data_IF_863322192448
#
_entry.id   IF_863322192448
#
_cell.length_a   1.000
_cell.length_b   1.000
_cell.length_c   1.000
_cell.angle_alpha   90.00
_cell.angle_beta   90.00
_cell.angle_gamma   90.00
#
_symmetry.space_group_name_H-M   'P 1'
#
loop_
_entity.id
_entity.type
_entity.pdbx_description
1 polymer ?
2 non-polymer ?
3 non-polymer ?
4 water ?
#
# COMPACT_ATOMS: atom_id res chain seq x y z
N UNK A 10 12.11 -11.95 6.95
CA UNK A 10 11.70 -10.60 7.43
C UNK A 10 10.18 -10.57 7.63
N UNK A 11 9.76 -10.17 8.82
CA UNK A 11 8.33 -10.03 9.08
C UNK A 11 8.09 -8.95 10.13
N UNK A 12 6.84 -8.56 10.27
CA UNK A 12 6.47 -7.53 11.22
C UNK A 12 6.07 -8.28 12.46
N UNK A 13 6.09 -7.58 13.58
CA UNK A 13 5.50 -8.09 14.78
C UNK A 13 4.05 -8.49 14.48
N UNK A 14 3.60 -9.61 15.03
CA UNK A 14 2.20 -10.01 14.88
C UNK A 14 1.21 -9.00 15.37
N UNK A 15 1.57 -8.23 16.41
CA UNK A 15 0.67 -7.21 16.91
C UNK A 15 0.54 -6.06 15.86
N UNK A 16 1.64 -5.72 15.21
CA UNK A 16 1.64 -4.66 14.19
C UNK A 16 0.84 -5.10 12.98
N UNK A 17 1.08 -6.32 12.53
CA UNK A 17 0.31 -6.88 11.42
C UNK A 17 -1.17 -6.91 11.71
N UNK A 18 -1.54 -7.28 12.94
CA UNK A 18 -2.93 -7.33 13.30
C UNK A 18 -3.54 -5.95 13.24
N UNK A 19 -2.82 -4.95 13.69
CA UNK A 19 -3.33 -3.59 13.64
C UNK A 19 -3.48 -3.07 12.19
N UNK A 20 -2.54 -3.44 11.34
CA UNK A 20 -2.64 -3.08 9.91
C UNK A 20 -3.85 -3.75 9.30
N UNK A 21 -4.09 -5.00 9.65
CA UNK A 21 -5.30 -5.69 9.20
C UNK A 21 -6.60 -5.07 9.66
N UNK A 22 -6.63 -4.56 10.88
CA UNK A 22 -7.77 -3.87 11.39
C UNK A 22 -8.02 -2.56 10.64
N UNK A 23 -6.96 -1.80 10.40
CA UNK A 23 -7.11 -0.62 9.59
C UNK A 23 -7.66 -0.98 8.21
N UNK A 24 -7.15 -2.05 7.64
CA UNK A 24 -7.56 -2.43 6.30
C UNK A 24 -9.07 -2.80 6.30
N UNK A 25 -9.48 -3.57 7.31
CA UNK A 25 -10.91 -3.91 7.41
C UNK A 25 -11.75 -2.67 7.54
N UNK A 26 -11.33 -1.71 8.36
CA UNK A 26 -12.04 -0.47 8.49
C UNK A 26 -12.18 0.29 7.19
N UNK A 27 -11.08 0.40 6.45
CA UNK A 27 -11.12 1.09 5.16
C UNK A 27 -12.07 0.35 4.19
N UNK A 28 -11.92 -0.95 4.12
CA UNK A 28 -12.81 -1.75 3.25
C UNK A 28 -14.28 -1.53 3.58
N UNK A 29 -14.55 -1.28 4.85
CA UNK A 29 -15.91 -1.03 5.35
C UNK A 29 -16.41 0.36 4.96
N UNK A 30 -15.50 1.32 4.90
CA UNK A 30 -15.85 2.65 4.41
C UNK A 30 -16.31 2.53 2.93
N UNK A 31 -15.59 1.76 2.14
CA UNK A 31 -15.96 1.51 0.74
C UNK A 31 -17.30 0.78 0.63
N UNK A 32 -17.48 -0.31 1.38
CA UNK A 32 -18.81 -0.94 1.49
C UNK A 32 -19.01 -1.60 2.87
N UNK A 33 -20.13 -1.30 3.53
CA UNK A 33 -20.38 -1.80 4.90
C UNK A 33 -20.35 -3.32 4.97
N UNK A 34 -20.82 -3.95 3.91
CA UNK A 34 -20.84 -5.40 3.79
C UNK A 34 -19.82 -5.93 2.83
N UNK A 35 -18.62 -5.33 2.82
CA UNK A 35 -17.62 -5.81 1.88
C UNK A 35 -17.31 -7.26 1.98
N UNK A 36 -17.36 -7.80 3.19
CA UNK A 36 -17.02 -9.19 3.40
C UNK A 36 -17.94 -10.17 2.70
N UNK A 37 -19.16 -9.73 2.40
CA UNK A 37 -20.13 -10.56 1.66
C UNK A 37 -20.06 -10.27 0.17
N UNK A 38 -19.70 -9.03 -0.21
CA UNK A 38 -19.75 -8.58 -1.59
C UNK A 38 -18.50 -8.96 -2.38
N UNK A 39 -17.37 -9.03 -1.70
CA UNK A 39 -16.09 -9.22 -2.35
C UNK A 39 -15.74 -10.67 -2.33
N UNK A 40 -14.96 -11.08 -3.32
CA UNK A 40 -14.48 -12.44 -3.45
C UNK A 40 -12.97 -12.42 -3.63
N UNK A 41 -12.26 -13.53 -3.31
CA UNK A 41 -10.82 -13.64 -3.50
C UNK A 41 -10.30 -13.16 -4.87
N UNK A 42 -11.00 -13.50 -5.95
CA UNK A 42 -10.63 -13.06 -7.30
C UNK A 42 -10.60 -11.56 -7.50
N UNK A 43 -11.40 -10.82 -6.73
CA UNK A 43 -11.34 -9.37 -6.77
C UNK A 43 -9.97 -8.85 -6.33
N UNK A 44 -9.43 -9.43 -5.26
CA UNK A 44 -8.18 -9.00 -4.67
C UNK A 44 -7.02 -9.43 -5.55
N UNK A 45 -7.15 -10.59 -6.18
CA UNK A 45 -6.17 -11.03 -7.18
C UNK A 45 -6.05 -10.05 -8.38
N UNK A 46 -7.21 -9.58 -8.86
CA UNK A 46 -7.25 -8.62 -9.95
C UNK A 46 -6.65 -7.30 -9.50
N UNK A 47 -7.06 -6.85 -8.34
CA UNK A 47 -6.58 -5.56 -7.84
C UNK A 47 -5.05 -5.55 -7.68
N UNK A 48 -4.47 -6.65 -7.19
CA UNK A 48 -3.03 -6.73 -6.98
C UNK A 48 -2.37 -6.76 -8.35
N UNK A 49 -2.94 -7.52 -9.29
CA UNK A 49 -2.40 -7.59 -10.65
C UNK A 49 -2.29 -6.19 -11.25
N UNK A 50 -3.33 -5.39 -11.07
CA UNK A 50 -3.35 -4.07 -11.65
C UNK A 50 -2.37 -3.13 -10.98
N UNK A 51 -2.22 -3.21 -9.66
CA UNK A 51 -1.20 -2.42 -9.00
C UNK A 51 0.18 -2.87 -9.38
N UNK A 52 0.37 -4.17 -9.53
CA UNK A 52 1.69 -4.67 -10.00
C UNK A 52 2.03 -4.12 -11.40
N UNK A 53 1.04 -4.00 -12.31
CA UNK A 53 1.28 -3.33 -13.61
C UNK A 53 1.71 -1.87 -13.39
N UNK A 54 1.08 -1.19 -12.43
CA UNK A 54 1.48 0.20 -12.12
C UNK A 54 2.91 0.25 -11.60
N UNK A 55 3.25 -0.73 -10.78
CA UNK A 55 4.62 -0.87 -10.24
C UNK A 55 5.64 -1.11 -11.38
N UNK A 56 5.32 -2.04 -12.27
CA UNK A 56 6.19 -2.30 -13.41
C UNK A 56 6.36 -1.11 -14.30
N UNK A 57 5.29 -0.34 -14.50
CA UNK A 57 5.34 0.86 -15.29
C UNK A 57 6.13 2.02 -14.67
N UNK A 58 6.63 1.84 -13.45
CA UNK A 58 7.52 2.79 -12.81
C UNK A 58 8.93 2.67 -13.37
N UNK A 59 9.20 1.62 -14.15
CA UNK A 59 10.52 1.36 -14.73
C UNK A 59 10.52 1.62 -16.24
N UNK A 60 11.70 1.97 -16.79
CA UNK A 60 11.80 2.20 -18.23
C UNK A 60 11.95 0.86 -18.96
N UNK A 61 10.93 0.02 -18.91
CA UNK A 61 11.02 -1.34 -19.48
C UNK A 61 10.80 -1.36 -20.99
N UNK A 62 10.11 -0.37 -21.52
CA UNK A 62 9.77 -0.37 -22.97
C UNK A 62 10.99 -0.07 -23.78
N UNK A 63 11.25 -0.91 -24.78
CA UNK A 63 12.40 -0.78 -25.66
C UNK A 63 12.09 0.05 -26.88
N UNK A 64 10.82 0.42 -27.02
CA UNK A 64 10.35 1.13 -28.23
C UNK A 64 9.84 2.52 -27.97
N UNK A 65 9.76 2.94 -26.69
CA UNK A 65 9.18 4.20 -26.35
C UNK A 65 10.03 4.81 -25.27
N UNK A 66 10.40 6.08 -25.46
CA UNK A 66 11.20 6.81 -24.51
C UNK A 66 12.27 5.99 -23.80
N UNK A 67 13.21 5.49 -24.61
CA UNK A 67 14.15 4.48 -24.14
C UNK A 67 15.17 4.97 -23.11
N UNK A 68 15.38 6.27 -23.02
CA UNK A 68 16.29 6.82 -22.03
C UNK A 68 15.58 7.31 -20.75
N UNK A 69 14.30 6.97 -20.60
CA UNK A 69 13.54 7.31 -19.43
C UNK A 69 14.22 6.78 -18.19
N UNK A 70 13.92 7.43 -17.08
CA UNK A 70 14.44 7.01 -15.77
C UNK A 70 13.35 6.41 -14.87
N UNK A 71 13.74 5.47 -14.00
CA UNK A 71 12.72 4.80 -13.13
C UNK A 71 12.17 5.78 -12.10
N UNK A 72 10.91 5.63 -11.75
CA UNK A 72 10.32 6.51 -10.74
C UNK A 72 10.33 5.72 -9.44
N UNK A 73 11.46 5.81 -8.73
CA UNK A 73 11.70 4.99 -7.55
C UNK A 73 10.87 5.40 -6.35
N UNK A 74 10.47 6.67 -6.28
CA UNK A 74 9.54 7.12 -5.23
C UNK A 74 8.15 6.53 -5.46
N UNK A 75 7.75 6.43 -6.72
CA UNK A 75 6.47 5.83 -7.03
C UNK A 75 6.41 4.37 -6.70
N UNK A 76 7.54 3.68 -6.83
CA UNK A 76 7.63 2.25 -6.48
C UNK A 76 7.11 2.04 -5.07
N UNK A 77 7.47 2.94 -4.18
CA UNK A 77 7.11 2.84 -2.73
C UNK A 77 5.58 2.85 -2.61
N UNK A 78 4.95 3.75 -3.35
CA UNK A 78 3.48 3.91 -3.30
C UNK A 78 2.80 2.66 -3.85
N UNK A 79 3.27 2.16 -4.98
CA UNK A 79 2.66 0.98 -5.60
C UNK A 79 2.79 -0.28 -4.71
N UNK A 80 3.91 -0.44 -4.04
CA UNK A 80 4.10 -1.57 -3.10
C UNK A 80 3.12 -1.46 -1.92
N UNK A 81 2.93 -0.24 -1.45
CA UNK A 81 1.99 0.06 -0.37
C UNK A 81 0.57 -0.27 -0.81
N UNK A 82 0.23 0.04 -2.07
CA UNK A 82 -1.10 -0.29 -2.61
C UNK A 82 -1.31 -1.82 -2.68
N UNK A 83 -0.27 -2.52 -3.09
CA UNK A 83 -0.32 -3.98 -3.12
C UNK A 83 -0.63 -4.56 -1.71
N UNK A 84 0.06 -4.02 -0.72
CA UNK A 84 -0.17 -4.41 0.69
C UNK A 84 -1.62 -4.25 1.10
N UNK A 85 -2.25 -3.14 0.72
CA UNK A 85 -3.66 -2.95 1.09
C UNK A 85 -4.49 -4.13 0.54
N UNK A 86 -4.22 -4.48 -0.70
CA UNK A 86 -4.98 -5.54 -1.36
C UNK A 86 -4.61 -6.95 -0.91
N UNK A 87 -3.37 -7.18 -0.52
CA UNK A 87 -2.92 -8.47 -0.02
C UNK A 87 -3.43 -8.69 1.41
N UNK A 88 -3.45 -7.64 2.23
CA UNK A 88 -4.11 -7.72 3.55
C UNK A 88 -5.58 -8.09 3.43
N UNK A 89 -6.22 -7.50 2.43
CA UNK A 89 -7.63 -7.68 2.19
C UNK A 89 -7.91 -9.11 1.77
N UNK A 90 -7.14 -9.60 0.81
CA UNK A 90 -7.29 -10.97 0.30
C UNK A 90 -7.16 -11.99 1.41
N UNK A 91 -6.16 -11.77 2.26
CA UNK A 91 -5.83 -12.69 3.39
C UNK A 91 -6.96 -12.75 4.38
N UNK A 92 -7.75 -11.69 4.48
CA UNK A 92 -8.92 -11.68 5.40
C UNK A 92 -10.04 -12.58 4.92
N UNK A 93 -10.06 -12.86 3.63
CA UNK A 93 -11.14 -13.63 3.05
C UNK A 93 -10.78 -15.07 2.84
N UNK A 94 -9.53 -15.33 2.44
CA UNK A 94 -9.08 -16.70 2.26
C UNK A 94 -7.66 -16.85 2.69
N UNK A 95 -7.41 -17.98 3.32
CA UNK A 95 -6.11 -18.33 3.75
C UNK A 95 -5.32 -18.79 2.53
N UNK A 96 -4.02 -18.83 2.71
CA UNK A 96 -3.14 -19.37 1.71
C UNK A 96 -3.32 -20.88 1.62
N UNK A 97 -3.66 -21.54 2.74
CA UNK A 97 -3.97 -22.99 2.73
C UNK A 97 -5.15 -23.31 1.78
N UNK A 98 -6.10 -22.39 1.65
CA UNK A 98 -7.33 -22.69 0.91
C UNK A 98 -7.14 -23.43 -0.42
N UNK A 155 10.37 -20.49 0.11
CA UNK A 155 9.36 -20.27 -0.91
C UNK A 155 9.54 -18.88 -1.52
N UNK A 156 9.79 -17.88 -0.68
CA UNK A 156 9.96 -16.48 -1.13
C UNK A 156 11.17 -16.28 -2.05
N UNK A 157 12.33 -16.79 -1.64
CA UNK A 157 13.56 -16.65 -2.43
C UNK A 157 13.46 -17.22 -3.86
N UNK A 158 12.47 -18.09 -4.11
CA UNK A 158 12.11 -18.51 -5.48
C UNK A 158 11.51 -17.43 -6.37
N UNK A 159 10.85 -16.44 -5.78
CA UNK A 159 10.00 -15.48 -6.53
C UNK A 159 10.56 -14.06 -6.51
N UNK A 160 11.25 -13.70 -5.43
CA UNK A 160 11.85 -12.37 -5.28
C UNK A 160 13.34 -12.42 -5.47
N UNK A 161 13.85 -11.41 -6.14
CA UNK A 161 15.26 -11.33 -6.51
C UNK A 161 15.85 -10.04 -6.01
N UNK A 162 16.83 -10.16 -5.12
CA UNK A 162 17.47 -8.99 -4.51
C UNK A 162 18.90 -8.76 -5.07
N UNK A 163 19.37 -7.50 -5.13
CA UNK A 163 18.69 -6.28 -4.73
C UNK A 163 17.70 -5.78 -5.79
N UNK A 164 16.58 -5.19 -5.35
CA UNK A 164 15.56 -4.67 -6.27
C UNK A 164 16.00 -3.37 -6.92
N UNK A 165 17.12 -2.81 -6.47
CA UNK A 165 17.71 -1.67 -7.14
C UNK A 165 18.12 -2.05 -8.55
N UNK A 166 18.39 -3.32 -8.82
CA UNK A 166 18.65 -3.75 -10.18
C UNK A 166 17.31 -3.91 -10.90
N UNK A 167 17.14 -3.16 -11.98
CA UNK A 167 15.91 -3.12 -12.73
C UNK A 167 15.49 -4.50 -13.25
N UNK A 168 16.42 -5.32 -13.65
CA UNK A 168 16.07 -6.66 -14.11
C UNK A 168 15.48 -7.55 -12.99
N UNK A 169 16.09 -7.47 -11.82
CA UNK A 169 15.55 -8.09 -10.62
C UNK A 169 14.13 -7.59 -10.27
N UNK A 170 13.95 -6.30 -10.39
CA UNK A 170 12.65 -5.68 -10.07
C UNK A 170 11.58 -6.17 -11.03
N UNK A 171 11.88 -6.12 -12.32
CA UNK A 171 10.88 -6.55 -13.31
C UNK A 171 10.51 -8.01 -13.12
N UNK A 172 11.50 -8.87 -12.85
CA UNK A 172 11.22 -10.30 -12.63
C UNK A 172 10.38 -10.50 -11.38
N UNK A 173 10.78 -9.86 -10.29
CA UNK A 173 10.11 -10.01 -8.97
C UNK A 173 8.68 -9.54 -8.99
N UNK A 174 8.46 -8.39 -9.62
CA UNK A 174 7.16 -7.78 -9.58
C UNK A 174 6.21 -8.48 -10.50
N UNK A 175 6.71 -9.06 -11.60
CA UNK A 175 5.88 -9.97 -12.36
C UNK A 175 5.50 -11.23 -11.57
N UNK A 176 6.38 -11.74 -10.73
CA UNK A 176 6.07 -12.91 -9.89
C UNK A 176 5.02 -12.61 -8.84
N UNK A 177 4.94 -11.35 -8.41
CA UNK A 177 3.82 -10.94 -7.51
C UNK A 177 2.49 -11.18 -8.21
N UNK A 178 2.43 -10.95 -9.52
CA UNK A 178 1.22 -11.21 -10.31
C UNK A 178 0.88 -12.70 -10.26
N UNK A 179 1.88 -13.57 -10.45
CA UNK A 179 1.65 -15.04 -10.36
C UNK A 179 1.07 -15.46 -8.99
N UNK A 180 1.65 -14.93 -7.93
CA UNK A 180 1.23 -15.19 -6.57
C UNK A 180 -0.17 -14.70 -6.30
N UNK A 181 -0.50 -13.51 -6.82
CA UNK A 181 -1.88 -13.00 -6.70
C UNK A 181 -2.89 -13.90 -7.36
N UNK A 182 -2.57 -14.38 -8.55
CA UNK A 182 -3.52 -15.19 -9.30
C UNK A 182 -3.71 -16.55 -8.62
N UNK A 183 -2.67 -17.01 -7.91
CA UNK A 183 -2.78 -18.21 -7.06
C UNK A 183 -3.48 -18.00 -5.73
N UNK A 184 -3.89 -16.75 -5.47
CA UNK A 184 -4.49 -16.35 -4.22
C UNK A 184 -3.62 -16.64 -3.03
N UNK A 185 -2.32 -16.50 -3.21
CA UNK A 185 -1.39 -16.61 -2.09
C UNK A 185 -1.16 -15.26 -1.48
N UNK A 186 -2.18 -14.74 -0.78
CA UNK A 186 -2.15 -13.36 -0.29
C UNK A 186 -1.15 -13.10 0.81
N UNK A 187 -0.99 -14.07 1.71
CA UNK A 187 -0.02 -13.95 2.78
C UNK A 187 1.38 -13.91 2.22
N UNK A 188 1.62 -14.66 1.17
CA UNK A 188 2.93 -14.65 0.55
C UNK A 188 3.18 -13.31 -0.15
N UNK A 189 2.16 -12.76 -0.80
CA UNK A 189 2.28 -11.39 -1.33
C UNK A 189 2.63 -10.39 -0.24
N UNK A 190 1.93 -10.41 0.88
CA UNK A 190 2.26 -9.54 2.03
C UNK A 190 3.73 -9.69 2.44
N UNK A 191 4.21 -10.94 2.57
CA UNK A 191 5.61 -11.21 2.89
C UNK A 191 6.57 -10.65 1.85
N UNK A 192 6.19 -10.77 0.59
CA UNK A 192 7.01 -10.23 -0.52
C UNK A 192 7.11 -8.70 -0.44
N UNK A 193 6.00 -8.03 -0.14
CA UNK A 193 6.05 -6.56 0.02
C UNK A 193 6.90 -6.13 1.20
N UNK A 194 6.78 -6.86 2.31
CA UNK A 194 7.56 -6.55 3.50
C UNK A 194 9.04 -6.73 3.21
N UNK A 195 9.36 -7.82 2.48
CA UNK A 195 10.74 -8.09 2.08
C UNK A 195 11.29 -7.04 1.12
N UNK A 196 10.46 -6.64 0.15
CA UNK A 196 10.79 -5.53 -0.80
C UNK A 196 11.10 -4.22 -0.09
N UNK A 197 10.28 -3.82 0.90
CA UNK A 197 10.51 -2.57 1.60
C UNK A 197 11.79 -2.66 2.43
N UNK A 198 12.01 -3.82 3.03
CA UNK A 198 13.26 -4.06 3.75
C UNK A 198 14.48 -3.92 2.82
N UNK A 199 14.38 -4.51 1.64
CA UNK A 199 15.47 -4.47 0.68
C UNK A 199 15.69 -3.06 0.11
N UNK A 200 14.62 -2.40 -0.33
CA UNK A 200 14.75 -1.05 -0.88
C UNK A 200 15.13 -0.05 0.19
N UNK A 201 14.63 -0.26 1.39
CA UNK A 201 14.94 0.56 2.55
C UNK A 201 13.99 1.71 2.69
N UNK A 202 12.70 1.43 2.63
CA UNK A 202 11.67 2.40 2.98
C UNK A 202 10.71 1.89 4.07
N UNK A 203 9.99 2.84 4.66
CA UNK A 203 9.19 2.62 5.85
C UNK A 203 7.77 2.20 5.45
N UNK A 204 7.63 0.92 5.21
CA UNK A 204 6.38 0.34 4.70
C UNK A 204 5.21 0.66 5.59
N UNK A 205 5.40 0.47 6.90
CA UNK A 205 4.32 0.72 7.84
C UNK A 205 3.86 2.16 7.81
N UNK A 206 4.81 3.12 7.78
CA UNK A 206 4.42 4.52 7.70
C UNK A 206 3.73 4.87 6.35
N UNK A 207 4.24 4.33 5.24
CA UNK A 207 3.57 4.49 3.92
C UNK A 207 2.16 3.96 3.94
N UNK A 208 1.98 2.80 4.56
CA UNK A 208 0.64 2.18 4.66
C UNK A 208 -0.33 3.12 5.39
N UNK A 209 0.07 3.64 6.53
CA UNK A 209 -0.80 4.51 7.31
C UNK A 209 -1.12 5.76 6.53
N UNK A 210 -0.11 6.31 5.85
CA UNK A 210 -0.37 7.53 5.08
C UNK A 210 -1.32 7.28 3.90
N UNK A 211 -1.09 6.20 3.14
CA UNK A 211 -1.94 5.91 1.97
C UNK A 211 -3.32 5.47 2.41
N UNK A 212 -3.38 4.77 3.56
CA UNK A 212 -4.66 4.40 4.14
C UNK A 212 -5.50 5.66 4.35
N UNK A 213 -4.85 6.69 4.88
CA UNK A 213 -5.55 7.95 5.18
C UNK A 213 -6.01 8.63 3.88
N UNK A 214 -5.13 8.68 2.86
CA UNK A 214 -5.54 9.22 1.54
C UNK A 214 -6.68 8.44 0.94
N UNK A 215 -6.64 7.12 1.12
CA UNK A 215 -7.74 6.31 0.61
C UNK A 215 -9.10 6.71 1.20
N UNK A 216 -9.12 6.95 2.50
CA UNK A 216 -10.31 7.47 3.18
C UNK A 216 -10.74 8.86 2.73
N UNK A 217 -9.78 9.76 2.56
CA UNK A 217 -10.05 11.10 2.02
C UNK A 217 -10.69 11.02 0.63
N UNK A 218 -10.14 10.19 -0.23
CA UNK A 218 -10.70 9.95 -1.54
C UNK A 218 -12.15 9.56 -1.49
N UNK A 219 -12.47 8.61 -0.60
CA UNK A 219 -13.87 8.18 -0.46
C UNK A 219 -14.78 9.31 0.02
N UNK A 220 -14.27 10.17 0.90
CA UNK A 220 -15.00 11.37 1.37
C UNK A 220 -15.23 12.40 0.26
N UNK A 221 -14.36 12.42 -0.75
CA UNK A 221 -14.38 13.43 -1.80
C UNK A 221 -14.85 12.92 -3.18
N UNK A 222 -15.73 11.93 -3.15
CA UNK A 222 -16.43 11.49 -4.36
C UNK A 222 -15.76 10.46 -5.21
N UNK A 223 -14.81 9.70 -4.69
CA UNK A 223 -14.08 8.75 -5.50
C UNK A 223 -14.97 7.71 -6.15
N UNK A 224 -15.93 7.17 -5.38
CA UNK A 224 -16.87 6.15 -5.87
C UNK A 224 -17.81 6.69 -6.93
N UNK A 225 -18.06 7.99 -6.88
CA UNK A 225 -18.96 8.67 -7.81
C UNK A 225 -18.30 9.14 -9.11
N UNK A 226 -16.97 9.09 -9.17
CA UNK A 226 -16.29 9.54 -10.37
C UNK A 226 -16.07 11.04 -10.43
N UNK A 227 -16.22 11.72 -9.30
CA UNK A 227 -15.99 13.17 -9.27
C UNK A 227 -14.65 13.65 -8.70
N UNK A 228 -13.77 12.72 -8.37
CA UNK A 228 -12.47 13.06 -7.76
C UNK A 228 -11.44 13.25 -8.85
N UNK A 229 -10.50 14.18 -8.59
CA UNK A 229 -9.39 14.45 -9.52
C UNK A 229 -8.03 14.27 -8.78
N UNK A 230 -7.27 13.27 -9.21
CA UNK A 230 -6.05 12.81 -8.51
C UNK A 230 -4.88 13.78 -8.72
N UNK A 231 -4.78 14.32 -9.92
CA UNK A 231 -3.64 15.23 -10.29
C UNK A 231 -4.19 16.62 -10.41
N UNK A 232 -3.66 17.52 -9.58
CA UNK A 232 -4.04 18.92 -9.52
C UNK A 232 -2.83 19.88 -9.47
N UNK A 233 -2.78 20.81 -10.41
CA UNK A 233 -1.70 21.81 -10.47
C UNK A 233 -0.34 21.12 -10.49
N UNK A 234 -0.27 20.08 -11.31
CA UNK A 234 0.95 19.35 -11.61
C UNK A 234 1.36 18.34 -10.54
N UNK A 235 0.53 18.17 -9.51
CA UNK A 235 0.89 17.31 -8.35
C UNK A 235 -0.16 16.19 -8.16
N UNK A 236 0.30 14.96 -8.16
CA UNK A 236 -0.56 13.78 -7.90
C UNK A 236 -0.77 13.65 -6.38
N UNK A 237 -1.99 13.33 -5.95
CA UNK A 237 -2.25 13.22 -4.50
C UNK A 237 -1.20 12.31 -3.77
N UNK A 238 -0.88 11.16 -4.39
CA UNK A 238 0.11 10.23 -3.85
C UNK A 238 1.42 10.89 -3.52
N UNK A 239 1.86 11.82 -4.37
CA UNK A 239 3.18 12.43 -4.19
C UNK A 239 3.28 13.23 -2.88
N UNK A 240 2.19 13.79 -2.45
CA UNK A 240 2.15 14.54 -1.18
C UNK A 240 2.36 13.66 0.05
N UNK A 241 2.27 12.36 -0.12
CA UNK A 241 2.42 11.45 1.07
C UNK A 241 3.88 11.36 1.55
N UNK A 242 4.84 11.48 0.64
CA UNK A 242 6.25 11.34 1.02
C UNK A 242 6.66 12.27 2.18
N UNK A 243 6.22 13.52 2.07
CA UNK A 243 6.53 14.54 3.06
C UNK A 243 5.80 14.33 4.37
N UNK A 244 4.62 13.73 4.28
CA UNK A 244 3.86 13.40 5.48
C UNK A 244 4.56 12.34 6.37
N UNK A 245 5.31 11.44 5.78
CA UNK A 245 5.94 10.31 6.45
C UNK A 245 7.42 10.49 6.81
N UNK A 246 8.11 11.41 6.13
CA UNK A 246 9.58 11.47 6.29
C UNK A 246 10.08 11.75 7.74
N UNK A 247 9.31 12.48 8.56
CA UNK A 247 9.73 12.65 9.98
C UNK A 247 9.75 11.35 10.83
N UNK A 248 9.08 10.29 10.36
CA UNK A 248 8.87 9.08 11.17
C UNK A 248 9.85 7.96 10.91
N UNK A 249 10.44 7.46 11.99
CA UNK A 249 11.38 6.35 11.86
C UNK A 249 10.64 5.02 11.86
N UNK A 250 11.35 3.96 11.48
CA UNK A 250 10.84 2.60 11.57
C UNK A 250 10.47 2.25 13.01
N UNK A 251 11.30 2.70 13.95
CA UNK A 251 11.03 2.40 15.35
C UNK A 251 9.85 3.18 15.86
N UNK A 252 9.67 4.42 15.38
CA UNK A 252 8.54 5.26 15.79
C UNK A 252 7.22 4.49 15.55
N UNK A 253 7.12 3.89 14.36
CA UNK A 253 5.87 3.31 13.89
C UNK A 253 5.71 1.81 14.20
N UNK A 254 6.70 1.20 14.80
CA UNK A 254 6.62 -0.18 15.25
C UNK A 254 6.84 -0.38 16.79
N UNK A 255 7.11 0.70 17.53
CA UNK A 255 7.34 0.63 18.98
C UNK A 255 6.11 0.04 19.66
N UNK A 256 6.32 -1.00 20.44
CA UNK A 256 5.20 -1.69 21.09
C UNK A 256 4.26 -0.79 21.87
N UNK A 257 4.82 0.16 22.61
CA UNK A 257 4.03 0.96 23.54
C UNK A 257 3.44 2.21 22.91
N UNK A 258 4.11 2.76 21.89
CA UNK A 258 3.81 4.10 21.42
C UNK A 258 3.42 4.17 19.93
N UNK A 259 3.40 3.04 19.24
CA UNK A 259 3.16 3.07 17.80
C UNK A 259 1.86 3.71 17.44
N UNK A 260 0.81 3.53 18.24
CA UNK A 260 -0.49 4.08 17.88
C UNK A 260 -0.51 5.59 17.86
N UNK A 261 0.22 6.24 18.76
CA UNK A 261 0.26 7.69 18.71
C UNK A 261 1.01 8.17 17.45
N UNK A 262 2.04 7.46 17.04
CA UNK A 262 2.77 7.82 15.81
C UNK A 262 1.90 7.59 14.54
N UNK A 263 1.15 6.51 14.50
CA UNK A 263 0.20 6.33 13.41
C UNK A 263 -0.79 7.47 13.37
N UNK A 264 -1.32 7.86 14.54
CA UNK A 264 -2.28 8.94 14.64
C UNK A 264 -1.67 10.23 14.11
N UNK A 265 -0.39 10.40 14.40
CA UNK A 265 0.32 11.60 13.93
C UNK A 265 0.44 11.60 12.41
N UNK A 266 0.77 10.45 11.82
CA UNK A 266 0.81 10.33 10.33
C UNK A 266 -0.55 10.71 9.74
N UNK A 267 -1.61 10.16 10.31
CA UNK A 267 -2.93 10.47 9.84
C UNK A 267 -3.23 11.97 9.84
N UNK A 268 -2.97 12.62 10.97
CA UNK A 268 -3.19 14.08 11.10
C UNK A 268 -2.40 14.84 10.02
N UNK A 269 -1.15 14.42 9.76
CA UNK A 269 -0.36 15.05 8.69
C UNK A 269 -0.96 14.90 7.31
N UNK A 270 -1.56 13.75 7.00
CA UNK A 270 -2.16 13.57 5.70
C UNK A 270 -3.45 14.39 5.62
N UNK A 271 -4.24 14.42 6.68
CA UNK A 271 -5.44 15.24 6.68
C UNK A 271 -5.08 16.69 6.45
N UNK A 272 -4.02 17.17 7.12
CA UNK A 272 -3.51 18.54 6.89
C UNK A 272 -3.14 18.79 5.43
N UNK A 273 -2.46 17.82 4.81
CA UNK A 273 -1.96 17.93 3.41
C UNK A 273 -3.11 18.11 2.43
N UNK A 274 -4.32 17.63 2.79
CA UNK A 274 -5.46 17.72 1.94
C UNK A 274 -6.51 18.67 2.49
N UNK A 275 -6.17 19.36 3.57
CA UNK A 275 -7.03 20.41 4.15
C UNK A 275 -8.34 19.87 4.70
N UNK A 276 -8.33 18.65 5.17
CA UNK A 276 -9.58 18.00 5.61
C UNK A 276 -10.13 18.74 6.84
N UNK A 277 -11.38 19.21 6.75
CA UNK A 277 -11.93 19.88 7.94
C UNK A 277 -11.84 18.97 9.19
N UNK A 278 -11.51 19.58 10.32
CA UNK A 278 -11.31 18.86 11.58
C UNK A 278 -12.46 17.90 11.92
N UNK A 279 -13.70 18.27 11.58
CA UNK A 279 -14.88 17.48 11.94
C UNK A 279 -14.99 16.20 11.10
N UNK A 280 -14.39 16.21 9.92
CA UNK A 280 -14.42 15.06 9.02
C UNK A 280 -13.23 14.10 9.25
N UNK A 281 -12.31 14.46 10.14
CA UNK A 281 -11.12 13.68 10.37
C UNK A 281 -11.44 12.55 11.27
N UNK A 282 -10.82 11.41 10.99
CA UNK A 282 -10.94 10.22 11.79
C UNK A 282 -9.58 9.95 12.40
N UNK A 283 -9.58 9.76 13.71
CA UNK A 283 -8.33 9.50 14.44
C UNK A 283 -8.06 7.98 14.54
N UNK A 284 -6.92 7.61 15.12
CA UNK A 284 -6.45 6.23 15.12
C UNK A 284 -7.46 5.31 15.79
N UNK A 285 -8.09 5.79 16.86
CA UNK A 285 -9.10 5.04 17.59
C UNK A 285 -10.29 4.61 16.76
N UNK A 286 -10.62 5.35 15.70
CA UNK A 286 -11.73 4.99 14.82
C UNK A 286 -11.48 3.60 14.22
N UNK A 287 -10.21 3.27 13.99
CA UNK A 287 -9.85 2.17 13.13
C UNK A 287 -9.49 0.89 13.91
N UNK A 288 -9.10 1.02 15.18
CA UNK A 288 -8.59 -0.11 15.97
C UNK A 288 -9.64 -0.80 16.89
#
# INVERSE_FOLDING_TARGET
>A
GPAMKNARRVSLSPLILRSLAELQDGLNTVVDKNWRQLRRPGDWSLAITMEAAELLDSYPWKWWKNVKAQPDLQNVKIELTDILHFSLSGAMQVSDENSGAVHKAEAGSNGESGKHWCYFDQPRALPAAGGAEYVACVETPGSSLSAPVSADECDLADFMFFPLSDTNNALASFQNIIRLASLQRFQLVTSAVIAAADDIGFNLVAYYVAKHTLNGIRQMKGYKDGTYVKVQKGVEDNELLHGCISPFSLDDVTNEGNYKTKWDDIMHRVYDAFGTPKEERLNIGHWLKS
#
